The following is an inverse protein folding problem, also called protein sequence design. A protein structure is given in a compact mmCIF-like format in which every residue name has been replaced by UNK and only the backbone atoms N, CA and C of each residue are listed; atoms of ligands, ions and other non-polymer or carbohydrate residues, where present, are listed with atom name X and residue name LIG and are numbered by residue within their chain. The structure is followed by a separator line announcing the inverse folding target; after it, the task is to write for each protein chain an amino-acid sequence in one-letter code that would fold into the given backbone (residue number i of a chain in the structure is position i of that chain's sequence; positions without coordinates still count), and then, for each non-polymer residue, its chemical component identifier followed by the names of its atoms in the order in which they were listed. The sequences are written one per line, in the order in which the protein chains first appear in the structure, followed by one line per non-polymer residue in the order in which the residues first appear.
data_IF_813971939993
#
_entry.id   IF_813971939993
#
_cell.length_a   1.000
_cell.length_b   1.000
_cell.length_c   1.000
_cell.angle_alpha   90.00
_cell.angle_beta   90.00
_cell.angle_gamma   90.00
#
_symmetry.space_group_name_H-M   'P 1'
#
loop_
_entity.id
_entity.type
_entity.pdbx_description
1 polymer ?
#
# COMPACT_ATOMS: atom_id res chain seq x y z
N UNK A 1 -25.00 13.15 12.80
CA UNK A 1 -23.17 13.74 13.19
C UNK A 1 -22.51 12.80 12.64
N UNK A 2 -22.38 12.80 11.53
CA UNK A 2 -21.37 12.41 10.49
C UNK A 2 -19.84 12.90 10.47
N UNK A 3 -19.17 11.76 10.75
CA UNK A 3 -17.43 12.21 10.73
C UNK A 3 -16.88 12.38 9.02
N UNK A 4 -16.68 13.27 8.89
CA UNK A 4 -16.02 13.68 7.66
C UNK A 4 -14.50 13.40 7.64
N UNK A 5 -14.13 11.99 7.03
CA UNK A 5 -12.68 11.33 7.05
C UNK A 5 -12.10 11.72 5.66
N UNK A 6 -11.22 12.66 5.31
CA UNK A 6 -10.81 12.55 4.14
C UNK A 6 -10.59 11.43 3.57
N UNK A 7 -10.63 11.07 2.14
CA UNK A 7 -10.30 9.74 1.27
C UNK A 7 -8.76 9.22 1.47
N UNK A 8 -8.30 8.27 1.77
CA UNK A 8 -7.46 7.49 1.64
C UNK A 8 -6.57 7.22 0.51
N UNK A 9 -6.37 8.98 0.26
CA UNK A 9 -5.60 9.13 -1.14
C UNK A 9 -4.66 8.05 -1.70
N UNK A 10 -3.56 7.19 -0.64
CA UNK A 10 -3.16 6.19 -0.92
C UNK A 10 -3.68 5.06 -1.11
N UNK A 11 -4.56 4.29 -0.59
CA UNK A 11 -5.69 3.74 -1.04
C UNK A 11 -5.99 3.43 -2.03
N UNK A 12 -6.62 4.68 -2.50
CA UNK A 12 -7.08 4.61 -3.78
C UNK A 12 -6.52 4.78 -5.21
N UNK A 13 -4.77 5.25 -5.40
CA UNK A 13 -3.70 4.79 -6.11
C UNK A 13 -3.17 3.13 -5.63
N UNK A 14 -3.32 2.80 -4.50
CA UNK A 14 -3.45 1.27 -4.47
C UNK A 14 -4.23 0.22 -4.78
N UNK A 15 -5.29 0.76 -5.31
CA UNK A 15 -6.60 0.38 -5.94
C UNK A 15 -6.69 0.30 -7.36
N UNK A 16 -6.24 1.69 -8.18
CA UNK A 16 -5.71 1.78 -9.32
C UNK A 16 -4.81 0.68 -9.87
N UNK A 17 -3.43 1.05 -8.77
CA UNK A 17 -2.29 -0.31 -9.38
C UNK A 17 -3.27 -1.74 -9.48
N UNK A 18 -3.80 -1.63 -8.56
CA UNK A 18 -3.88 -3.26 -8.43
C UNK A 18 -5.04 -3.25 -9.59
N UNK A 19 -5.86 -2.41 -10.01
CA UNK A 19 -6.68 -2.74 -11.20
C UNK A 19 -6.03 -2.78 -12.78
N UNK A 20 -4.95 -2.28 -12.63
CA UNK A 20 -3.95 -1.82 -13.63
C UNK A 20 -2.76 -3.31 -14.10
N UNK A 21 -2.41 -3.87 -12.67
CA UNK A 21 -1.77 -4.93 -12.76
C UNK A 21 -2.69 -6.46 -13.14
N UNK A 22 -3.82 -6.06 -12.36
CA UNK A 22 -4.79 -6.99 -13.14
C UNK A 22 -4.69 -7.19 -14.26
N UNK A 23 -5.12 -5.76 -15.50
CA UNK A 23 -4.89 -6.13 -16.94
C UNK A 23 -4.05 -6.32 -17.31
N UNK A 24 -2.55 -6.01 -16.70
CA UNK A 24 -1.22 -7.16 -17.31
C UNK A 24 -1.09 -8.52 -17.27
N UNK A 25 -1.33 -8.66 -16.20
CA UNK A 25 -1.83 -10.28 -15.94
C UNK A 25 -2.56 -10.68 -17.01
N UNK A 26 -3.32 -10.20 -17.21
CA UNK A 26 -4.77 -10.72 -18.51
C UNK A 26 -4.20 -10.93 -19.71
N UNK A 27 -3.59 -9.82 -20.10
CA UNK A 27 -2.62 -9.66 -21.26
C UNK A 27 -1.70 -10.71 -21.39
N UNK A 28 -0.54 -10.48 -20.46
CA UNK A 28 0.30 -12.09 -20.31
C UNK A 28 -0.60 -13.34 -20.99
N UNK A 29 -1.26 -13.83 -20.07
CA UNK A 29 -1.99 -14.68 -20.08
C UNK A 29 -2.65 -15.10 -21.69
N UNK A 30 -3.25 -14.24 -22.33
CA UNK A 30 -3.40 -13.69 -23.95
C UNK A 30 -1.90 -13.95 -24.57
N UNK A 31 -0.59 -13.20 -24.71
CA UNK A 31 0.17 -13.73 -24.86
C UNK A 31 0.69 -14.91 -24.91
N UNK A 32 0.34 -15.53 -23.66
CA UNK A 32 1.43 -16.97 -23.87
C UNK A 32 -0.01 -17.76 -24.69
N UNK A 33 -0.80 -18.19 -24.22
CA UNK A 33 -1.88 -18.68 -25.03
C UNK A 33 -1.73 -18.72 -26.39
N UNK A 34 -1.54 -17.02 -27.09
CA UNK A 34 -1.54 -16.75 -28.46
C UNK A 34 -0.21 -17.49 -28.90
N UNK A 35 0.68 -17.68 -27.92
CA UNK A 35 2.19 -18.09 -28.29
C UNK A 35 1.97 -19.90 -28.16
N UNK A 36 1.38 -20.68 -27.89
CA UNK A 36 1.37 -21.88 -27.61
C UNK A 36 0.30 -22.57 -28.82
N UNK A 37 -0.34 -21.62 -29.13
CA UNK A 37 -1.25 -21.73 -30.47
C UNK A 37 -0.64 -21.19 -31.89
N UNK A 38 0.65 -21.15 -31.61
CA UNK A 38 1.46 -20.32 -32.90
C UNK A 38 0.85 -19.17 -33.85
N UNK A 39 -0.01 -18.11 -33.15
CA UNK A 39 0.14 -16.81 -33.11
C UNK A 39 0.45 -15.54 -32.99
N UNK A 40 1.63 -16.07 -33.34
CA UNK A 40 2.74 -15.17 -32.91
C UNK A 40 2.65 -13.54 -33.42
N UNK A 41 1.46 -13.19 -34.49
CA UNK A 41 1.30 -12.12 -34.53
C UNK A 41 0.63 -10.84 -33.33
N UNK A 42 -0.71 -11.72 -32.97
CA UNK A 42 -1.52 -11.58 -31.76
C UNK A 42 -1.13 -11.29 -30.27
N UNK A 43 0.63 -12.13 -30.43
CA UNK A 43 1.04 -12.71 -29.40
C UNK A 43 1.90 -11.08 -29.23
N UNK A 44 2.76 -10.51 -30.24
CA UNK A 44 3.23 -9.71 -30.11
C UNK A 44 2.64 -8.28 -29.83
N UNK A 45 1.33 -7.73 -30.59
CA UNK A 45 0.67 -7.03 -30.06
C UNK A 45 0.08 -7.07 -28.98
N UNK A 46 -0.08 -8.27 -27.95
CA UNK A 46 -0.51 -8.55 -26.79
C UNK A 46 1.03 -8.35 -26.10
N UNK A 47 2.11 -8.42 -25.85
CA UNK A 47 3.21 -8.05 -25.60
C UNK A 47 3.02 -6.48 -25.41
N UNK A 48 3.27 -5.52 -26.84
CA UNK A 48 3.32 -4.46 -26.51
C UNK A 48 2.39 -3.45 -25.98
N UNK A 49 1.47 -4.20 -25.57
CA UNK A 49 0.37 -3.47 -25.41
C UNK A 49 0.64 -3.79 -23.59
N UNK A 50 0.66 -4.99 -23.01
CA UNK A 50 1.48 -4.59 -21.55
C UNK A 50 2.66 -4.15 -21.54
N UNK A 51 3.39 -4.07 -22.63
CA UNK A 51 4.48 -2.94 -22.74
C UNK A 51 4.38 -1.29 -22.05
N UNK A 52 3.39 -0.91 -22.81
CA UNK A 52 2.37 0.40 -22.32
C UNK A 52 2.02 0.71 -21.01
N UNK A 53 1.20 -1.29 -20.65
CA UNK A 53 0.56 -0.56 -19.48
C UNK A 53 1.49 -0.73 -17.99
N UNK A 54 2.61 -1.23 -18.46
CA UNK A 54 3.71 -1.27 -17.51
C UNK A 54 4.37 -0.16 -17.61
N UNK A 55 4.69 0.32 -19.02
CA UNK A 55 5.36 2.10 -18.28
C UNK A 55 4.19 3.27 -17.65
N UNK A 56 2.74 2.55 -17.90
CA UNK A 56 1.15 3.52 -17.33
C UNK A 56 1.60 3.13 -15.60
N UNK A 57 1.75 1.95 -15.38
CA UNK A 57 1.58 1.36 -13.90
C UNK A 57 2.90 1.83 -13.04
N UNK A 58 4.06 2.29 -13.81
CA UNK A 58 5.41 2.82 -13.46
C UNK A 58 4.82 4.40 -13.22
N UNK A 59 4.17 5.17 -14.04
CA UNK A 59 3.80 6.42 -14.06
C UNK A 59 2.88 6.65 -12.68
N UNK A 60 1.70 6.03 -12.73
CA UNK A 60 1.25 5.79 -10.77
C UNK A 60 1.58 5.50 -10.22
N UNK A 61 2.65 4.94 -9.86
CA UNK A 61 3.70 4.35 -8.62
C UNK A 61 4.12 6.05 -8.58
N UNK A 62 4.98 6.09 -9.42
CA UNK A 62 5.84 7.47 -9.16
C UNK A 62 4.98 8.33 -9.13
N UNK A 63 3.56 8.94 -9.26
CA UNK A 63 2.70 9.37 -8.91
C UNK A 63 1.87 9.47 -7.17
N UNK A 64 2.32 8.34 -7.22
CA UNK A 64 1.93 7.89 -5.64
C UNK A 64 3.05 7.99 -4.52
N UNK A 65 4.03 7.82 -5.08
CA UNK A 65 5.47 8.29 -4.37
C UNK A 65 5.45 9.90 -4.27
N UNK A 66 5.66 10.28 -5.56
CA UNK A 66 5.12 11.97 -5.16
C UNK A 66 4.49 12.71 -4.47
N UNK A 67 3.18 12.22 -4.40
CA UNK A 67 1.65 12.62 -3.70
C UNK A 67 2.47 12.06 -1.93
N UNK A 68 2.62 11.34 -1.70
CA UNK A 68 3.42 10.93 -0.34
C UNK A 68 4.87 11.81 0.29
N UNK A 69 5.77 12.02 -0.83
CA UNK A 69 6.16 13.16 -0.19
C UNK A 69 5.90 14.15 -0.05
N UNK A 70 5.13 15.04 -0.49
CA UNK A 70 4.18 16.04 -0.08
C UNK A 70 3.32 15.75 0.94
N UNK A 71 2.95 14.63 1.67
CA UNK A 71 2.64 14.72 2.98
C UNK A 71 3.88 14.20 3.91
N UNK A 72 4.65 13.87 3.36
CA UNK A 72 6.14 14.02 4.48
C UNK A 72 5.98 15.20 5.56
N UNK A 73 5.68 16.21 5.21
CA UNK A 73 6.02 17.59 6.74
C UNK A 73 4.76 17.57 7.32
N UNK A 74 3.38 16.75 6.73
CA UNK A 74 2.20 17.59 7.69
C UNK A 74 1.72 15.53 8.32
N UNK A 75 2.77 14.67 8.86
CA UNK A 75 2.48 13.73 9.89
C UNK A 75 3.01 14.08 11.09
N UNK A 76 3.30 15.06 11.33
CA UNK A 76 3.51 15.55 12.46
C UNK A 76 2.15 16.40 13.85
N UNK A 77 0.46 15.65 13.15
CA UNK A 77 -0.23 16.25 14.15
C UNK A 77 -0.33 15.25 15.66
N UNK A 78 0.11 15.81 16.55
CA UNK A 78 -0.18 14.88 17.80
C UNK A 78 -1.58 14.44 17.47
N UNK A 79 -1.68 13.24 18.52
CA UNK A 79 -3.23 12.22 18.33
C UNK A 79 -3.99 13.15 19.02
N UNK A 80 -4.04 14.19 19.20
CA UNK A 80 -5.30 15.21 20.05
C UNK A 80 -5.71 16.68 19.69
N UNK A 81 -5.56 16.33 18.17
CA UNK A 81 -6.34 17.43 17.54
C UNK A 81 -7.61 16.87 16.81
N UNK A 82 -8.49 16.29 17.78
CA UNK A 82 -9.57 15.78 17.19
C UNK A 82 -10.69 16.83 17.90
N UNK A 83 -10.08 17.42 18.86
CA UNK A 83 -11.13 18.78 18.93
C UNK A 83 -10.93 20.30 18.70
N UNK A 84 -11.67 20.84 17.66
CA UNK A 84 -11.94 21.91 17.16
C UNK A 84 -11.46 22.76 16.05
N UNK A 85 -11.85 22.56 15.22
CA UNK A 85 -11.33 23.12 13.88
C UNK A 85 -11.98 23.42 13.05
N UNK A 86 -12.60 24.53 12.53
CA UNK A 86 -13.76 25.19 11.48
C UNK A 86 -13.06 24.55 9.80
N UNK A 87 -14.03 23.85 9.47
CA UNK A 87 -13.80 23.34 8.22
C UNK A 87 -14.41 24.38 6.68
N UNK A 88 -13.46 23.94 5.72
CA UNK A 88 -13.17 24.97 4.90
C UNK A 88 -14.04 24.26 3.70
N UNK A 89 -15.55 24.10 3.24
CA UNK A 89 -16.34 23.14 2.27
C UNK A 89 -15.65 23.28 0.72
N UNK A 90 -15.07 22.27 0.60
CA UNK A 90 -15.57 21.93 -1.20
C UNK A 90 -16.49 21.33 -1.24
N UNK A 91 -17.14 21.53 -1.97
CA UNK A 91 -18.58 20.74 -2.40
C UNK A 91 -17.97 19.92 -3.27
N UNK A 92 -18.96 18.93 -3.44
CA UNK A 92 -19.76 18.46 -4.60
C UNK A 92 -18.51 17.40 -5.89
N UNK A 93 -17.69 16.16 -5.42
CA UNK A 93 -17.58 14.85 -5.87
C UNK A 93 -17.87 13.87 -5.36
N UNK A 94 -19.35 13.47 -6.62
CA UNK A 94 -20.22 12.27 -6.37
C UNK A 94 -19.39 11.22 -5.26
N UNK A 95 -20.37 10.84 -4.62
CA UNK A 95 -19.94 9.52 -3.76
C UNK A 95 -19.44 8.29 -4.00
N UNK A 96 -18.07 7.81 -4.69
CA UNK A 96 -17.66 6.43 -4.67
C UNK A 96 -17.88 6.11 -3.02
N UNK A 97 -18.39 4.93 -2.76
CA UNK A 97 -18.68 4.08 -1.30
C UNK A 97 -17.64 4.11 -0.64
N UNK A 98 -17.40 4.76 0.04
CA UNK A 98 -16.01 4.57 1.51
C UNK A 98 -16.18 3.65 2.10
N UNK A 99 -14.88 3.15 2.69
CA UNK A 99 -15.00 2.43 3.92
C UNK A 99 -14.22 0.47 3.85
N UNK A 100 -14.24 0.24 2.39
CA UNK A 100 -14.05 -1.11 2.21
C UNK A 100 -12.60 -1.58 3.21
N UNK A 101 -11.52 -1.13 3.00
CA UNK A 101 -9.97 -1.55 3.60
C UNK A 101 -9.74 -0.88 4.49
N UNK A 102 -8.64 -1.59 4.79
CA UNK A 102 -8.04 -0.73 6.71
C UNK A 102 -7.26 0.33 5.90
N UNK A 103 -7.02 1.55 6.67
CA UNK A 103 -6.74 2.73 6.18
C UNK A 103 -5.23 2.32 5.63
N UNK A 104 -4.40 2.74 5.14
CA UNK A 104 -2.45 2.59 5.10
C UNK A 104 -2.08 3.24 6.30
N UNK A 105 -1.92 4.10 6.54
CA UNK A 105 -1.23 4.46 8.02
C UNK A 105 -1.75 3.79 8.81
N UNK A 106 -3.29 3.05 9.20
CA UNK A 106 -3.02 2.46 10.69
C UNK A 106 -1.82 1.20 10.53
N UNK A 107 -1.36 0.68 9.34
CA UNK A 107 -0.04 -0.29 9.50
C UNK A 107 0.74 0.57 10.18
N UNK A 108 1.06 1.54 10.03
CA UNK A 108 2.26 2.12 10.75
C UNK A 108 3.17 1.44 11.91
N UNK A 109 1.92 2.27 12.86
CA UNK A 109 2.23 1.70 14.40
C UNK A 109 1.95 0.06 14.73
N UNK A 110 1.57 -0.81 14.10
CA UNK A 110 1.52 -2.42 14.07
C UNK A 110 2.84 -2.99 13.65
N UNK A 111 3.69 -2.31 12.18
CA UNK A 111 4.82 -2.60 11.69
C UNK A 111 5.97 -2.08 12.89
N UNK A 112 5.83 -1.26 13.00
CA UNK A 112 6.95 -0.87 14.22
C UNK A 112 6.55 -1.38 15.64
N UNK A 113 5.49 -1.98 15.93
CA UNK A 113 5.47 -2.93 17.25
C UNK A 113 5.73 -4.13 16.90
N UNK A 114 5.49 -4.69 15.57
CA UNK A 114 6.25 -6.12 15.31
C UNK A 114 7.32 -6.56 15.49
N UNK A 115 8.04 -4.97 14.47
CA UNK A 115 9.60 -5.06 14.91
C UNK A 115 9.95 -4.51 16.43
N UNK A 116 9.56 -4.23 16.82
CA UNK A 116 9.66 -3.99 18.83
C UNK A 116 9.92 -5.69 19.16
N UNK A 117 8.75 -6.22 18.84
CA UNK A 117 8.55 -7.80 19.37
C UNK A 117 9.49 -8.83 18.63
N UNK A 118 10.08 -8.38 18.23
CA UNK A 118 10.82 -9.29 17.61
C UNK A 118 12.32 -8.74 17.36
N UNK A 119 12.65 -8.33 18.21
CA UNK A 119 14.01 -7.77 18.78
C UNK A 119 14.27 -6.64 18.07
N UNK A 120 14.08 -5.74 17.46
CA UNK A 120 14.39 -4.71 16.29
C UNK A 120 15.01 -5.08 14.98
N UNK A 121 14.99 -6.28 14.45
CA UNK A 121 15.35 -6.67 13.49
C UNK A 121 14.59 -8.08 12.75
N UNK A 122 14.06 -8.02 11.59
CA UNK A 122 13.39 -9.33 11.55
C UNK A 122 13.45 -9.68 9.94
N UNK A 123 13.00 -10.44 9.58
CA UNK A 123 12.90 -10.89 8.09
C UNK A 123 11.51 -10.49 7.93
N UNK A 124 11.34 -10.13 6.66
CA UNK A 124 9.35 -8.95 6.39
C UNK A 124 8.87 -10.22 6.83
N UNK A 125 8.89 -11.50 6.00
CA UNK A 125 7.64 -12.64 6.53
C UNK A 125 7.04 -12.57 8.14
N UNK A 126 8.11 -12.94 8.91
CA UNK A 126 7.98 -13.00 10.26
C UNK A 126 7.24 -11.63 10.89
N UNK A 127 7.47 -10.45 10.27
CA UNK A 127 7.40 -9.03 11.00
C UNK A 127 5.95 -9.00 10.06
N UNK A 128 5.25 -9.26 9.13
CA UNK A 128 3.79 -9.30 8.57
C UNK A 128 3.13 -10.29 8.92
N UNK A 129 3.56 -11.58 9.35
CA UNK A 129 2.83 -12.51 10.31
C UNK A 129 2.37 -11.98 11.65
N UNK A 130 3.16 -11.43 12.08
CA UNK A 130 3.26 -10.68 13.54
C UNK A 130 2.01 -9.16 12.90
N UNK A 131 1.96 -8.40 11.84
CA UNK A 131 1.62 -7.62 11.87
C UNK A 131 -0.23 -7.81 12.01
N UNK A 132 -0.30 -9.48 11.23
CA UNK A 132 -1.61 -9.84 11.23
C UNK A 132 -2.10 -10.38 12.87
N UNK A 133 -1.13 -10.68 13.53
CA UNK A 133 -1.90 -11.00 14.87
C UNK A 133 -2.27 -9.34 15.39
N UNK A 134 -1.40 -8.57 15.04
CA UNK A 134 -1.75 -7.23 15.95
C UNK A 134 -2.92 -6.34 15.55
N UNK A 135 -3.20 -6.55 14.16
CA UNK A 135 -4.15 -6.27 13.17
C UNK A 135 -5.36 -7.23 13.06
N UNK A 136 -5.42 -7.86 13.73
CA UNK A 136 -6.38 -9.40 13.10
C UNK A 136 -8.16 -8.44 13.61
N UNK A 137 -8.25 -7.43 14.42
CA UNK A 137 -9.59 -6.88 14.68
C UNK A 137 -9.85 -5.46 14.15
N UNK A 138 -8.82 -5.02 13.32
CA UNK A 138 -8.56 -4.07 12.87
C UNK A 138 -8.73 -4.43 11.18
N UNK A 139 -8.37 -5.38 10.57
CA UNK A 139 -8.33 -5.65 9.16
C UNK A 139 -10.04 -5.82 8.87
N UNK A 140 -10.42 -5.38 7.90
CA UNK A 140 -11.33 -5.47 7.33
C UNK A 140 -11.60 -6.69 6.24
N UNK A 141 -12.73 -7.25 6.32
CA UNK A 141 -13.15 -8.70 5.10
C UNK A 141 -11.98 -8.42 3.80
N UNK A 142 -12.22 -7.54 2.85
CA UNK A 142 -11.73 -7.25 1.74
C UNK A 142 -10.41 -7.72 1.99
N UNK A 143 -9.65 -6.95 3.15
CA UNK A 143 -8.25 -6.82 3.46
C UNK A 143 -7.41 -8.50 3.17
N UNK A 144 -8.05 -8.85 3.36
CA UNK A 144 -8.05 -10.57 3.14
C UNK A 144 -7.91 -11.20 1.73
N UNK A 145 -8.95 -10.64 0.96
CA UNK A 145 -8.88 -11.11 -0.50
C UNK A 145 -7.38 -10.94 -1.37
N UNK A 146 -7.34 -12.12 -1.74
CA UNK A 146 -6.32 -11.96 -3.17
C UNK A 146 -6.18 -10.73 -3.96
N UNK A 147 -4.83 -10.53 -4.42
CA UNK A 147 -4.79 -9.81 -5.61
C UNK A 147 -5.88 -10.18 -6.60
N UNK A 148 -6.08 -9.80 -7.53
CA UNK A 148 -6.84 -9.81 -9.13
C UNK A 148 -5.58 -10.41 -9.69
N UNK A 149 -4.54 -9.42 -9.68
CA UNK A 149 -3.08 -9.69 -10.43
C UNK A 149 -2.62 -11.21 -10.18
N UNK A 150 -3.20 -11.65 -8.59
CA UNK A 150 -1.99 -12.83 -8.33
C UNK A 150 -2.59 -13.35 -7.18
N UNK A 151 -3.36 -14.08 -7.26
CA UNK A 151 -3.92 -14.68 -6.01
C UNK A 151 -3.36 -15.63 -4.42
N UNK A 152 -2.19 -15.67 -4.98
CA UNK A 152 -1.49 -16.14 -3.83
C UNK A 152 -1.36 -14.90 -2.74
N UNK A 153 -1.06 -13.43 -3.61
CA UNK A 153 -0.86 -12.36 -2.80
C UNK A 153 -2.30 -11.87 -1.93
N UNK A 154 -1.94 -11.74 -0.85
CA UNK A 154 -3.32 -10.95 0.06
C UNK A 154 -3.02 -9.10 0.22
N UNK A 155 -3.94 -8.84 -0.25
CA UNK A 155 -4.33 -7.15 0.03
C UNK A 155 -3.69 -6.53 0.67
N UNK A 156 -3.93 -6.92 2.41
CA UNK A 156 -3.36 -6.50 3.79
C UNK A 156 -1.90 -6.71 3.37
N UNK A 157 -1.15 -7.55 2.88
CA UNK A 157 0.15 -7.99 3.29
C UNK A 157 0.83 -6.62 2.19
N UNK A 158 0.33 -6.36 0.88
CA UNK A 158 0.69 -5.70 -0.04
C UNK A 158 0.77 -4.00 0.83
N UNK A 159 -0.56 -3.65 1.21
CA UNK A 159 -0.39 -2.13 2.27
C UNK A 159 0.62 -2.34 3.19
N UNK A 160 0.79 -3.45 4.04
CA UNK A 160 1.66 -3.16 4.87
C UNK A 160 3.41 -2.96 4.31
N UNK A 161 3.44 -3.25 3.00
CA UNK A 161 5.11 -3.73 2.57
C UNK A 161 4.82 -1.78 2.36
N UNK A 162 3.77 -1.19 1.53
CA UNK A 162 3.54 0.38 1.38
C UNK A 162 3.78 0.98 2.54
N UNK A 163 3.21 0.60 3.68
CA UNK A 163 3.26 1.17 4.63
C UNK A 163 4.89 1.14 5.11
N UNK A 164 5.62 0.23 4.97
CA UNK A 164 7.15 -0.06 5.33
C UNK A 164 7.97 1.08 4.52
N UNK A 165 7.43 1.28 2.93
CA UNK A 165 8.62 2.21 2.30
C UNK A 165 7.94 3.48 3.07
N UNK A 166 6.82 4.16 3.23
CA UNK A 166 7.00 4.93 4.04
C UNK A 166 7.54 5.15 5.11
N UNK A 167 7.30 4.70 6.03
CA UNK A 167 7.97 4.51 7.04
C UNK A 167 9.60 4.80 7.53
N UNK A 168 10.45 3.82 6.22
CA UNK A 168 12.27 4.26 5.93
C UNK A 168 11.91 5.57 5.71
N UNK A 169 10.95 6.14 4.42
CA UNK A 169 11.31 7.80 4.10
C UNK A 169 11.48 8.77 5.38
N UNK A 170 10.53 8.23 6.15
CA UNK A 170 10.23 8.93 7.26
C UNK A 170 10.99 8.61 8.61
N UNK A 171 12.29 8.05 8.07
CA UNK A 171 13.52 7.57 9.19
C UNK A 171 12.91 6.51 10.37
N UNK A 172 11.84 6.04 10.25
CA UNK A 172 11.51 5.12 11.56
C UNK A 172 11.66 3.92 11.24
N UNK A 173 12.33 3.20 9.85
CA UNK A 173 12.70 2.08 9.32
C UNK A 173 14.24 2.47 8.93
N UNK A 174 14.64 1.66 8.78
CA UNK A 174 16.10 1.69 8.27
C UNK A 174 15.80 1.59 6.18
N UNK A 175 16.72 2.31 5.32
CA UNK A 175 17.24 2.15 4.27
C UNK A 175 17.96 1.39 4.03
N UNK A 176 18.60 0.56 4.51
CA UNK A 176 19.67 0.29 3.85
C UNK A 176 20.52 -0.89 4.76
N UNK A 177 18.63 -1.69 5.24
CA UNK A 177 18.69 -3.26 5.81
C UNK A 177 19.12 -4.21 4.84
N UNK A 178 19.79 -5.27 4.88
CA UNK A 178 19.48 -5.83 4.16
C UNK A 178 18.49 -6.79 3.68
N UNK A 179 18.22 -7.16 1.88
CA UNK A 179 17.66 -7.67 1.30
C UNK A 179 16.55 -8.50 2.35
N UNK A 180 15.33 -8.63 2.08
CA UNK A 180 14.15 -9.30 2.90
C UNK A 180 14.29 -9.10 4.68
N UNK A 181 15.66 -8.22 4.96
CA UNK A 181 15.03 -8.04 6.37
C UNK A 181 14.59 -6.25 6.68
N UNK A 182 13.49 -6.11 7.60
CA UNK A 182 13.31 -4.78 8.06
C UNK A 182 13.82 -4.32 9.31
N UNK A 183 14.33 -3.07 9.58
CA UNK A 183 15.11 -3.17 11.08
C UNK A 183 14.26 -1.94 11.08
N UNK A 184 14.13 -1.29 12.70
CA UNK A 184 13.61 -0.22 12.95
C UNK A 184 14.48 0.77 14.07
N UNK A 185 14.69 1.96 13.27
CA UNK A 185 15.57 3.10 13.79
C UNK A 185 15.22 3.23 15.07
N UNK A 186 15.84 4.30 15.99
CA UNK A 186 15.70 4.41 17.24
C UNK A 186 14.75 5.73 17.10
N UNK A 187 14.97 6.16 16.45
CA UNK A 187 13.60 7.53 15.96
C UNK A 187 11.63 6.60 16.03
N UNK A 188 11.67 5.50 15.18
CA UNK A 188 10.84 4.36 14.90
C UNK A 188 10.30 3.94 16.11
N UNK A 189 10.91 3.32 17.51
CA UNK A 189 11.24 3.14 18.42
C UNK A 189 10.40 4.24 19.38
N UNK A 190 11.00 5.42 19.24
CA UNK A 190 10.84 6.49 20.11
C UNK A 190 9.04 7.30 19.85
N UNK A 191 8.59 6.63 18.66
CA UNK A 191 7.61 6.89 17.69
C UNK A 191 6.64 6.10 18.41
N UNK A 192 6.76 4.52 19.63
CA UNK A 192 5.84 3.91 19.73
C UNK A 192 5.36 4.22 21.19
N UNK A 193 6.01 5.23 21.79
CA UNK A 193 6.30 5.52 23.17
C UNK A 193 5.91 6.89 23.57
N UNK A 194 5.19 8.02 22.37
CA UNK A 194 4.96 8.78 22.31
C UNK A 194 2.84 8.28 21.68
#
# INVERSE_FOLDING_TARGET
MTEHDTGDVPGAFEMLLEEVDAEISLIKKLATTATEKGEFETAKEAITKAEKDTAFRKRVSDLLEEWNEQLAPFGSLPENASEGGKKISRRDLGKLKKGLRTRHDEFYRPILQALMDLGGSAKMRNVLDRVAELMKNKLKPVDHEPLPSDPEAIRWRNTAQWARYILVKNKLLKSDSPHGIWEITPEGRKYLVK
#
